data_IF_833708298255
#
_entry.id   IF_833708298255
#
_cell.length_a   1.000
_cell.length_b   1.000
_cell.length_c   1.000
_cell.angle_alpha   90.00
_cell.angle_beta   90.00
_cell.angle_gamma   90.00
#
_symmetry.space_group_name_H-M   'P 1'
#
loop_
_entity.id
_entity.type
_entity.pdbx_description
1 polymer ?
#
# COMPACT_ATOMS: atom_id res chain seq x y z
N UNK A 1 -14.59 -24.19 12.57
CA UNK A 1 -13.29 -23.69 13.14
C UNK A 1 -13.55 -22.29 12.04
N UNK A 2 -14.16 -21.46 12.63
CA UNK A 2 -14.63 -20.31 11.98
C UNK A 2 -14.19 -18.85 13.15
N UNK A 3 -12.72 -18.91 12.73
CA UNK A 3 -11.50 -17.92 13.35
C UNK A 3 -11.28 -16.65 11.95
N UNK A 4 -12.82 -16.51 10.85
CA UNK A 4 -12.71 -15.52 10.40
C UNK A 4 -13.09 -13.81 11.32
N UNK A 5 -13.48 -13.76 12.60
CA UNK A 5 -14.23 -12.67 12.79
C UNK A 5 -13.85 -12.39 14.20
N UNK A 6 -12.62 -13.47 14.68
CA UNK A 6 -11.71 -12.48 15.84
C UNK A 6 -11.00 -11.83 16.14
N UNK A 7 -11.48 -10.12 15.87
CA UNK A 7 -10.36 -9.27 17.01
C UNK A 7 -10.47 -8.56 15.68
N UNK A 8 -11.11 -8.03 14.65
CA UNK A 8 -10.95 -6.42 14.32
C UNK A 8 -10.79 -5.86 15.72
N UNK A 9 -9.45 -5.72 16.84
CA UNK A 9 -8.91 -5.33 18.13
C UNK A 9 -8.32 -4.09 17.19
N UNK A 10 -9.40 -2.72 17.91
CA UNK A 10 -8.75 -1.42 17.36
C UNK A 10 -9.58 -0.71 16.11
N UNK A 11 -10.95 -0.33 16.92
CA UNK A 11 -11.54 0.61 15.24
C UNK A 11 -10.76 1.68 14.70
N UNK A 12 -9.75 1.60 14.82
CA UNK A 12 -8.43 2.60 14.20
C UNK A 12 -8.25 1.88 12.79
N UNK A 13 -8.09 0.73 12.15
CA UNK A 13 -7.81 0.09 11.24
C UNK A 13 -8.36 -0.89 10.33
N UNK A 14 -8.20 -0.28 8.89
CA UNK A 14 -9.23 -1.53 7.76
C UNK A 14 -7.98 -2.28 7.71
N UNK A 15 -8.89 -3.19 7.14
CA UNK A 15 -8.29 -4.22 6.74
C UNK A 15 -8.46 -4.83 5.47
N UNK A 16 -7.54 -5.36 3.86
CA UNK A 16 -8.10 -6.02 3.23
C UNK A 16 -7.02 -7.50 3.05
N UNK A 17 -8.10 -8.46 2.93
CA UNK A 17 -7.17 -9.79 2.27
C UNK A 17 -7.42 -9.91 0.56
N UNK A 18 -6.55 -10.16 -0.03
CA UNK A 18 -6.10 -10.17 -1.37
C UNK A 18 -5.36 -11.23 -1.56
N UNK A 19 -5.46 -11.92 -2.83
CA UNK A 19 -4.63 -13.25 -3.06
C UNK A 19 -4.01 -13.70 -1.74
N UNK A 20 -4.26 -13.99 -0.47
CA UNK A 20 -3.71 -15.02 0.66
C UNK A 20 -2.98 -13.62 1.18
N UNK A 21 -2.71 -12.26 1.01
CA UNK A 21 -1.96 -11.10 1.51
C UNK A 21 -2.92 -10.64 2.34
N UNK A 22 -2.61 -10.19 3.77
CA UNK A 22 -3.34 -9.60 4.46
C UNK A 22 -3.03 -8.04 4.45
N UNK A 23 -3.74 -7.06 3.69
CA UNK A 23 -3.24 -5.24 4.03
C UNK A 23 -3.90 -5.02 4.93
N UNK A 24 -3.62 -4.55 5.84
CA UNK A 24 -3.79 -3.20 6.72
C UNK A 24 -3.24 -2.21 6.73
N UNK A 25 -4.16 -0.84 7.45
CA UNK A 25 -3.45 0.54 7.46
C UNK A 25 -4.58 1.17 8.72
N UNK A 26 -3.96 2.77 8.61
CA UNK A 26 -4.80 3.15 9.66
C UNK A 26 -6.11 3.56 8.73
N UNK A 27 -7.43 3.76 9.50
CA UNK A 27 -8.48 4.37 8.84
C UNK A 27 -8.82 5.85 8.65
N UNK A 28 -8.14 6.67 9.39
CA UNK A 28 -8.06 7.89 9.07
C UNK A 28 -7.33 8.37 8.07
N UNK A 29 -5.96 7.70 8.12
CA UNK A 29 -5.16 7.82 6.83
C UNK A 29 -5.52 7.21 5.47
N UNK A 30 -6.45 6.13 5.40
CA UNK A 30 -7.03 5.85 4.43
C UNK A 30 -8.73 6.79 4.00
N UNK A 31 -9.00 7.44 4.70
CA UNK A 31 -9.65 8.03 4.29
C UNK A 31 -9.35 9.70 3.88
N UNK A 32 -8.14 9.97 3.99
CA UNK A 32 -7.79 10.91 3.83
C UNK A 32 -6.61 10.76 2.82
N UNK A 33 -6.38 9.56 2.33
CA UNK A 33 -5.27 9.21 1.48
C UNK A 33 -6.16 10.20 -0.11
N UNK A 34 -7.13 9.78 -0.65
CA UNK A 34 -7.74 9.91 -1.80
C UNK A 34 -7.84 11.61 -1.85
N UNK A 35 -8.19 12.16 -0.69
CA UNK A 35 -8.49 13.76 -0.78
C UNK A 35 -6.71 14.01 -1.02
N UNK A 36 -6.04 13.62 -0.45
CA UNK A 36 -5.14 14.64 -0.50
C UNK A 36 -3.89 13.77 -1.34
N UNK A 37 -4.19 12.46 -2.41
CA UNK A 37 -3.48 12.20 -3.53
C UNK A 37 -4.56 11.44 -4.24
N UNK A 38 -5.20 12.68 -5.18
CA UNK A 38 -5.96 12.45 -6.46
C UNK A 38 -6.62 11.18 -6.39
N UNK A 39 -7.14 10.59 -5.38
CA UNK A 39 -8.31 10.14 -5.30
C UNK A 39 -7.84 8.37 -5.05
N UNK A 40 -6.32 8.25 -4.79
CA UNK A 40 -5.93 6.82 -4.78
C UNK A 40 -6.12 6.31 -3.06
N UNK A 41 -6.64 5.44 -3.58
CA UNK A 41 -7.83 4.89 -2.19
C UNK A 41 -6.64 3.57 -1.91
N UNK A 42 -6.51 3.19 -0.45
CA UNK A 42 -5.64 2.02 -0.41
C UNK A 42 -5.85 0.80 -0.73
N UNK A 43 -7.67 0.39 -0.76
CA UNK A 43 -7.81 -0.94 -1.24
C UNK A 43 -7.53 -0.72 -2.96
N UNK A 44 -7.30 0.40 -3.45
CA UNK A 44 -6.90 0.38 -4.58
C UNK A 44 -5.10 0.12 -4.84
N UNK A 45 -4.53 0.72 -4.00
CA UNK A 45 -2.95 0.14 -3.70
C UNK A 45 -2.21 -0.43 -3.36
N UNK A 46 -3.33 -1.58 -3.02
CA UNK A 46 -2.87 -2.97 -2.59
C UNK A 46 -3.34 -3.83 -3.90
N UNK A 47 -3.43 -3.63 -5.02
CA UNK A 47 -3.23 -3.65 -6.39
C UNK A 47 -1.84 -4.23 -6.73
N UNK A 48 -0.95 -3.18 -6.05
CA UNK A 48 0.37 -2.53 -6.92
C UNK A 48 1.29 -3.99 -6.66
N UNK A 49 0.70 -3.86 -5.36
CA UNK A 49 1.88 -5.66 -5.04
C UNK A 49 1.81 -6.54 -5.87
N UNK A 50 0.69 -6.92 -6.96
CA UNK A 50 0.47 -7.46 -7.87
C UNK A 50 1.36 -7.51 -8.90
N UNK A 51 1.90 -6.03 -9.42
CA UNK A 51 1.94 -6.09 -10.66
C UNK A 51 3.67 -6.97 -10.26
N UNK A 52 4.04 -7.60 -11.72
CA UNK A 52 5.09 -8.42 -11.38
C UNK A 52 6.38 -7.71 -12.25
N UNK A 53 6.51 -6.24 -12.88
CA UNK A 53 7.22 -5.80 -12.65
C UNK A 53 7.44 -4.52 -11.42
N UNK A 54 7.00 -4.39 -10.49
CA UNK A 54 6.99 -4.11 -9.16
C UNK A 54 8.62 -3.10 -8.89
N UNK A 55 8.88 -2.18 -8.60
CA UNK A 55 10.30 -1.67 -8.20
C UNK A 55 10.25 -1.23 -6.76
N UNK A 56 11.22 -1.94 -5.49
CA UNK A 56 11.28 -1.44 -4.26
C UNK A 56 12.22 -0.75 -4.39
N UNK A 57 11.60 0.32 -3.85
CA UNK A 57 12.93 2.00 -3.37
C UNK A 57 12.71 1.84 -2.06
N UNK A 58 13.96 2.22 -1.23
CA UNK A 58 14.36 3.45 -0.12
C UNK A 58 13.22 4.01 0.35
N UNK A 59 12.36 4.18 1.18
CA UNK A 59 11.07 5.06 1.32
C UNK A 59 11.50 5.84 2.78
N UNK A 60 12.78 5.58 3.98
CA UNK A 60 12.79 5.76 5.12
C UNK A 60 13.09 7.18 5.18
N UNK A 61 12.16 7.57 6.47
CA UNK A 61 11.94 9.23 6.61
C UNK A 61 12.09 9.31 8.24
N UNK A 62 12.50 10.06 8.87
CA UNK A 62 12.95 10.56 10.93
C UNK A 62 13.62 9.50 10.83
N UNK A 63 14.74 8.41 10.49
CA UNK A 63 14.97 7.04 11.36
C UNK A 63 14.23 6.35 11.58
N UNK A 64 12.53 6.15 10.61
CA UNK A 64 11.48 5.02 10.42
C UNK A 64 12.23 4.68 9.36
N UNK A 65 12.72 3.26 9.67
CA UNK A 65 12.67 2.40 7.92
C UNK A 65 11.41 2.10 7.24
N UNK A 66 11.43 2.29 6.22
CA UNK A 66 10.14 2.49 5.24
C UNK A 66 10.65 1.91 3.84
N UNK A 67 9.75 1.08 3.43
CA UNK A 67 9.75 0.68 1.54
C UNK A 67 8.87 1.42 1.06
N UNK A 68 8.75 1.60 -0.28
CA UNK A 68 7.52 1.65 -1.11
C UNK A 68 8.29 0.78 -2.75
N UNK A 69 6.65 0.89 -2.77
CA UNK A 69 6.73 -0.14 -3.85
C UNK A 69 6.39 1.06 -5.52
N UNK A 70 6.84 0.58 -6.67
CA UNK A 70 6.31 1.56 -7.68
C UNK A 70 5.83 0.46 -8.40
N UNK A 71 4.85 0.18 -9.21
CA UNK A 71 4.19 -0.26 -9.80
C UNK A 71 2.75 -0.03 -10.24
N UNK A 72 2.28 -0.81 -11.07
CA UNK A 72 0.81 -0.41 -11.83
C UNK A 72 -0.34 -1.51 -11.41
N UNK A 73 -1.19 -0.59 -10.55
CA UNK A 73 -2.52 -1.22 -10.70
C UNK A 73 -2.98 -2.25 -11.30
N UNK A 74 -4.68 -2.38 -11.34
CA UNK A 74 -5.12 -3.45 -12.17
C UNK A 74 -6.01 -2.18 -13.38
N UNK A 75 -5.78 -0.92 -13.15
CA UNK A 75 -6.36 -0.03 -14.08
C UNK A 75 -4.99 0.46 -14.88
N UNK A 76 -3.96 -0.07 -14.86
CA UNK A 76 -3.01 0.58 -15.48
C UNK A 76 -2.28 1.80 -14.85
N UNK A 77 -2.90 2.41 -13.53
CA UNK A 77 -2.43 3.86 -13.19
C UNK A 77 -1.23 3.25 -12.08
N UNK A 78 -0.17 4.22 -12.53
CA UNK A 78 1.24 4.05 -12.04
C UNK A 78 1.19 4.40 -10.31
N UNK A 79 1.74 3.83 -9.22
CA UNK A 79 1.69 4.44 -8.21
C UNK A 79 2.72 4.57 -7.21
N UNK A 80 2.84 4.98 -6.43
CA UNK A 80 3.93 4.67 -5.56
C UNK A 80 3.75 4.77 -4.23
N UNK A 81 3.64 3.31 -3.57
CA UNK A 81 3.08 3.51 -2.22
C UNK A 81 4.19 3.05 -1.08
N UNK A 82 3.94 3.59 -0.32
CA UNK A 82 4.65 3.46 1.21
C UNK A 82 4.30 2.55 1.66
N UNK A 83 5.25 1.36 2.45
CA UNK A 83 4.59 0.21 3.41
C UNK A 83 5.62 0.02 4.38
N UNK A 84 5.19 -0.64 5.47
CA UNK A 84 6.37 -1.64 6.01
C UNK A 84 5.20 -3.03 6.29
N UNK A 85 6.15 -3.77 6.53
CA UNK A 85 6.20 -4.88 6.79
C UNK A 85 6.44 -5.79 8.50
N UNK A 86 5.47 -5.78 9.02
CA UNK A 86 5.62 -5.73 10.77
C UNK A 86 5.86 -7.42 10.93
N UNK A 87 4.59 -7.99 10.28
CA UNK A 87 4.97 -9.69 10.39
C UNK A 87 4.73 -10.55 8.91
N UNK A 88 5.22 -11.23 8.68
CA UNK A 88 5.46 -12.21 7.39
C UNK A 88 3.60 -12.37 7.40
N UNK A 89 3.64 -12.39 5.89
CA UNK A 89 1.90 -12.09 5.05
C UNK A 89 1.52 -10.64 5.15
N UNK A 90 2.05 -10.11 6.36
CA UNK A 90 1.23 -8.54 6.79
C UNK A 90 2.12 -6.82 5.99
N UNK A 91 0.64 -6.94 5.18
CA UNK A 91 1.80 -5.40 4.46
C UNK A 91 0.88 -4.04 4.85
N UNK A 92 1.64 -3.21 5.90
CA UNK A 92 0.49 -2.21 6.19
C UNK A 92 0.76 -0.90 5.47
N UNK A 93 0.33 -0.61 4.51
CA UNK A 93 -0.09 0.62 3.98
C UNK A 93 -0.06 1.84 4.42
N UNK A 94 0.64 3.04 3.87
CA UNK A 94 1.12 3.81 5.28
C UNK A 94 0.53 5.46 3.93
N UNK A 95 0.66 5.34 2.94
CA UNK A 95 0.56 6.51 2.40
C UNK A 95 0.91 5.69 0.52
N UNK A 96 -0.57 6.17 -0.50
CA UNK A 96 -0.12 5.77 -1.98
C UNK A 96 -0.63 7.46 -2.51
N UNK A 97 0.00 7.52 -3.46
CA UNK A 97 -0.30 8.24 -5.01
C UNK A 97 0.29 8.43 -6.57
N UNK A 98 0.02 9.16 -6.96
CA UNK A 98 0.63 8.51 -8.59
C UNK A 98 1.74 8.54 -8.57
N UNK A 99 2.69 7.79 -9.12
CA UNK A 99 3.67 8.04 -9.46
C UNK A 99 4.59 9.21 -10.11
N UNK A 100 5.62 10.21 -9.80
CA UNK A 100 5.75 11.45 -10.58
C UNK A 100 6.66 10.25 -11.62
N UNK A 101 6.80 11.87 -12.51
CA UNK A 101 7.56 11.62 -13.77
C UNK A 101 8.97 10.80 -13.65
N UNK A 102 10.07 10.73 -12.76
CA UNK A 102 11.24 10.73 -12.75
C UNK A 102 10.69 9.09 -12.09
N UNK A 103 9.82 8.70 -10.97
CA UNK A 103 9.58 7.37 -10.76
C UNK A 103 8.96 6.75 -11.96
N UNK A 104 7.94 7.02 -12.79
CA UNK A 104 8.07 6.28 -14.19
C UNK A 104 9.03 6.04 -14.43
N UNK A 105 9.71 6.72 -14.82
CA UNK A 105 11.42 6.71 -15.81
C UNK A 105 11.67 5.25 -15.00
N UNK A 106 11.94 5.47 -14.04
CA UNK A 106 12.18 4.60 -12.98
C UNK A 106 11.84 3.02 -13.15
N UNK A 107 10.43 3.18 -13.20
CA UNK A 107 10.08 1.40 -13.54
C UNK A 107 9.99 1.62 -15.11
N UNK A 108 10.25 2.10 -16.02
CA UNK A 108 10.33 2.03 -17.10
C UNK A 108 11.51 1.64 -17.62
N UNK A 109 12.28 1.54 -16.69
CA UNK A 109 13.89 1.41 -17.30
C UNK A 109 14.48 -0.21 -17.16
#
# INVERSE_FOLDING_TARGET
>A
MDNVNTSCLYYKYGCLVLSGITFVWNDEKSRINPINHDGITFQQAAEVFFDPLLVVVDASRNDEARDAIIGLDRRWNLLYVVYIEPENDIIRIISARKATRKEREYYES
#
